data_IF_084503322948
#
_entry.id   IF_084503322948
#
_cell.length_a   1.000
_cell.length_b   1.000
_cell.length_c   1.000
_cell.angle_alpha   90.00
_cell.angle_beta   90.00
_cell.angle_gamma   90.00
#
_symmetry.space_group_name_H-M   'P 1'
#
loop_
_entity.id
_entity.type
_entity.pdbx_description
1 polymer ?
#
# COMPACT_ATOMS: atom_id res chain seq x y z
N UNK A 1 8.42 17.22 27.53
CA UNK A 1 9.57 16.86 26.56
C UNK A 1 8.96 15.56 25.59
N UNK A 2 8.83 15.52 24.48
CA UNK A 2 8.73 14.92 23.50
C UNK A 2 9.87 13.95 23.47
N UNK A 3 9.63 12.68 23.58
CA UNK A 3 11.09 11.54 23.21
C UNK A 3 10.71 11.80 21.65
N UNK A 4 11.99 12.16 21.35
CA UNK A 4 12.38 11.71 19.76
C UNK A 4 12.33 10.13 19.62
N UNK A 5 11.26 9.66 18.63
CA UNK A 5 11.21 9.01 18.12
C UNK A 5 12.21 8.39 17.41
N UNK A 6 13.41 8.07 17.58
CA UNK A 6 14.98 7.77 16.60
C UNK A 6 13.93 6.43 15.49
N UNK A 7 13.87 6.92 14.29
CA UNK A 7 13.85 6.17 13.10
C UNK A 7 14.54 4.88 13.64
N UNK A 8 14.51 3.35 13.43
CA UNK A 8 15.06 2.50 13.92
C UNK A 8 15.61 2.09 12.24
N UNK A 9 16.34 2.32 12.42
CA UNK A 9 17.37 1.79 10.75
C UNK A 9 17.34 0.27 10.56
N UNK A 10 16.76 -0.21 9.94
CA UNK A 10 16.52 -1.72 9.50
C UNK A 10 17.03 -2.41 8.51
N UNK A 11 18.27 -3.32 9.12
CA UNK A 11 18.89 -4.36 8.18
C UNK A 11 17.77 -4.76 6.99
N UNK A 12 18.35 -4.13 5.61
CA UNK A 12 18.45 -4.53 4.13
C UNK A 12 18.89 -5.54 3.60
N UNK A 13 18.08 -6.56 2.75
CA UNK A 13 18.60 -7.43 2.09
C UNK A 13 17.84 -7.22 0.74
N UNK A 14 18.89 -7.56 0.09
CA UNK A 14 18.87 -6.97 -1.33
C UNK A 14 19.33 -8.83 -2.45
N UNK A 15 17.99 -8.60 -2.86
CA UNK A 15 17.58 -10.23 -4.08
C UNK A 15 17.59 -9.73 -5.27
N UNK A 16 18.31 -10.40 -6.44
CA UNK A 16 18.07 -10.54 -7.90
C UNK A 16 16.53 -11.22 -8.09
N UNK A 17 16.12 -12.17 -7.21
CA UNK A 17 15.21 -12.42 -7.52
C UNK A 17 14.73 -13.84 -6.43
N UNK A 18 13.06 -13.78 -6.41
CA UNK A 18 12.37 -14.32 -5.51
C UNK A 18 11.45 -14.77 -6.04
N UNK A 19 10.23 -15.73 -5.23
CA UNK A 19 9.29 -16.16 -5.46
C UNK A 19 8.09 -14.42 -5.18
N UNK A 20 8.22 -14.52 -3.85
CA UNK A 20 7.95 -13.06 -3.17
C UNK A 20 8.71 -12.47 -1.87
N UNK A 21 8.96 -11.41 -2.02
CA UNK A 21 9.85 -11.14 -0.74
C UNK A 21 9.15 -11.39 0.64
N UNK A 22 7.72 -10.97 0.47
CA UNK A 22 6.52 -11.47 1.96
C UNK A 22 7.01 -13.25 2.21
N UNK A 23 7.02 -13.80 1.11
CA UNK A 23 6.90 -15.41 1.32
C UNK A 23 8.34 -15.40 1.74
N UNK A 24 9.56 -14.86 1.01
CA UNK A 24 10.70 -15.24 1.87
C UNK A 24 10.59 -14.41 3.57
N UNK A 25 10.10 -13.61 3.66
CA UNK A 25 9.80 -13.05 5.41
C UNK A 25 9.28 -14.16 6.06
N UNK A 26 8.53 -14.89 5.66
CA UNK A 26 7.57 -15.71 6.16
C UNK A 26 8.51 -17.04 6.52
N UNK A 27 9.19 -17.52 5.73
CA UNK A 27 9.70 -18.75 5.97
C UNK A 27 11.30 -18.28 6.55
N UNK A 28 11.91 -17.30 6.60
CA UNK A 28 12.59 -16.70 7.19
C UNK A 28 12.60 -15.79 8.84
N UNK A 29 11.78 -16.43 9.70
CA UNK A 29 11.42 -16.02 11.10
C UNK A 29 12.48 -15.42 11.55
N UNK A 30 14.07 -15.83 11.49
CA UNK A 30 15.73 -15.95 12.68
C UNK A 30 15.77 -14.39 12.26
N UNK A 31 15.46 -13.80 10.44
CA UNK A 31 16.41 -12.56 10.46
C UNK A 31 15.55 -11.65 10.80
N UNK A 32 14.71 -11.81 11.92
CA UNK A 32 13.76 -10.59 12.68
C UNK A 32 13.24 -9.64 12.19
N UNK A 33 13.58 -8.25 12.41
CA UNK A 33 13.21 -7.10 11.59
C UNK A 33 14.17 -7.08 10.97
N UNK A 34 13.64 -6.89 9.62
CA UNK A 34 14.12 -6.56 8.61
C UNK A 34 13.73 -6.28 7.39
N UNK A 35 13.71 -5.47 6.29
CA UNK A 35 13.40 -5.23 5.01
C UNK A 35 14.22 -5.97 4.04
N UNK A 36 13.28 -6.50 2.66
CA UNK A 36 13.82 -7.21 1.70
C UNK A 36 13.22 -6.30 0.40
N UNK A 37 14.23 -6.09 -0.37
CA UNK A 37 13.73 -6.16 -1.87
C UNK A 37 14.17 -6.90 -2.66
N UNK A 38 13.52 -7.02 -3.91
CA UNK A 38 13.59 -7.87 -5.11
C UNK A 38 13.87 -7.41 -6.25
N UNK A 39 14.39 -7.38 -7.25
CA UNK A 39 14.68 -6.87 -8.71
C UNK A 39 13.98 -7.79 -9.35
N UNK A 40 12.91 -8.49 -9.09
CA UNK A 40 12.12 -9.32 -9.55
C UNK A 40 11.73 -10.63 -8.50
N UNK A 41 9.94 -10.48 -8.96
CA UNK A 41 9.83 -11.60 -7.58
C UNK A 41 8.85 -12.67 -9.48
N UNK A 42 8.49 -14.14 -9.01
CA UNK A 42 8.16 -14.73 -10.03
C UNK A 42 6.58 -15.37 -9.53
N UNK A 43 6.80 -14.82 -8.04
CA UNK A 43 5.02 -15.05 -7.71
C UNK A 43 4.22 -14.20 -6.91
N UNK A 44 4.62 -12.97 -7.22
CA UNK A 44 4.34 -11.20 -6.64
C UNK A 44 3.08 -11.81 -5.85
N UNK A 45 2.30 -11.36 -5.05
CA UNK A 45 1.02 -11.31 -4.36
C UNK A 45 0.59 -10.19 -4.07
N UNK A 46 -1.07 -10.09 -4.84
CA UNK A 46 -1.71 -9.50 -4.33
C UNK A 46 -2.57 -10.16 -3.08
N UNK A 47 -4.24 -8.62 -2.77
CA UNK A 47 -4.97 -9.17 -2.18
C UNK A 47 -5.66 -10.90 -2.83
N UNK A 48 -6.89 -11.29 -2.32
CA UNK A 48 -7.84 -12.14 -2.83
C UNK A 48 -7.15 -13.59 -3.59
N UNK A 49 -5.62 -13.52 -3.21
CA UNK A 49 -5.09 -14.54 -4.27
C UNK A 49 -4.91 -14.28 -5.89
N UNK A 50 -4.75 -12.89 -5.99
CA UNK A 50 -4.64 -12.12 -7.11
C UNK A 50 -2.90 -12.04 -7.60
N UNK A 51 -2.30 -12.41 -8.17
CA UNK A 51 -0.82 -12.14 -8.60
C UNK A 51 -0.28 -10.11 -8.73
N UNK A 52 0.22 -10.23 -8.28
CA UNK A 52 1.09 -9.13 -8.53
C UNK A 52 2.33 -9.25 -9.56
N UNK A 53 2.14 -8.19 -10.68
CA UNK A 53 3.29 -8.45 -11.92
C UNK A 53 4.65 -7.45 -11.36
N UNK A 54 5.64 -8.56 -11.40
CA UNK A 54 6.97 -7.71 -10.91
C UNK A 54 8.34 -8.21 -11.71
N UNK A 55 8.15 -7.31 -12.99
CA UNK A 55 9.15 -7.39 -13.71
C UNK A 55 10.50 -6.52 -13.48
N UNK A 56 11.62 -7.21 -13.90
CA UNK A 56 13.20 -7.09 -13.48
C UNK A 56 13.06 -5.21 -13.61
N UNK A 57 13.22 -4.47 -12.12
CA UNK A 57 13.81 -3.24 -12.56
C UNK A 57 12.14 -2.31 -13.01
N UNK A 58 11.58 -2.73 -13.02
CA UNK A 58 10.28 -1.82 -13.51
C UNK A 58 9.52 -1.34 -12.36
N UNK A 59 10.21 -1.17 -11.00
CA UNK A 59 9.60 -1.03 -9.99
C UNK A 59 10.20 -1.49 -8.46
N UNK A 60 9.43 -0.98 -7.35
CA UNK A 60 9.78 -1.35 -6.00
C UNK A 60 8.84 -2.13 -5.81
N UNK A 61 9.63 -3.83 -5.08
CA UNK A 61 8.85 -5.01 -5.11
C UNK A 61 9.80 -5.21 -3.38
N UNK A 62 8.82 -4.84 -2.49
CA UNK A 62 9.30 -4.61 -0.91
C UNK A 62 8.63 -5.34 -0.01
N UNK A 63 9.40 -6.02 1.08
CA UNK A 63 8.61 -6.42 2.10
C UNK A 63 9.39 -5.60 3.64
N UNK A 64 8.75 -5.75 4.61
CA UNK A 64 9.58 -5.23 5.71
C UNK A 64 8.59 -6.17 6.88
N UNK A 65 9.28 -6.91 7.54
CA UNK A 65 9.38 -7.80 9.07
C UNK A 65 9.18 -6.75 10.22
N UNK A 66 8.43 -6.14 11.15
CA UNK A 66 7.92 -5.40 11.60
C UNK A 66 7.65 -5.82 13.59
N UNK A 67 7.67 -5.68 14.55
CA UNK A 67 6.86 -5.62 15.65
C UNK A 67 5.27 -5.34 15.31
N UNK A 68 4.38 -6.00 15.58
CA UNK A 68 3.15 -6.07 15.32
C UNK A 68 2.57 -4.38 16.13
N UNK A 69 1.80 -3.65 16.15
CA UNK A 69 1.70 -2.63 16.70
C UNK A 69 0.46 -3.15 17.22
N UNK A 70 0.19 -2.88 18.58
CA UNK A 70 -0.40 -3.62 19.97
C UNK A 70 -1.90 -2.77 19.43
N UNK A 71 -2.13 -1.23 19.37
CA UNK A 71 -3.59 -0.84 19.44
C UNK A 71 -3.90 -0.07 18.31
N UNK A 72 -3.14 -0.49 16.93
CA UNK A 72 -3.79 -0.51 15.48
C UNK A 72 -4.14 -1.40 14.84
N UNK A 73 -5.81 -1.34 14.29
CA UNK A 73 -6.28 -1.97 13.41
C UNK A 73 -5.75 -2.65 11.82
N UNK A 74 -5.73 -3.82 11.93
CA UNK A 74 -4.85 -4.26 9.93
C UNK A 74 -5.69 -3.06 9.36
N UNK A 75 -6.27 -2.58 9.27
CA UNK A 75 -7.02 -1.53 7.93
C UNK A 75 -6.14 -0.45 8.25
N UNK A 76 -6.31 0.36 9.27
CA UNK A 76 -5.59 1.82 9.62
C UNK A 76 -4.31 1.72 9.16
N UNK A 77 -3.10 0.31 9.87
CA UNK A 77 -2.36 -0.01 9.82
C UNK A 77 -1.81 -0.08 8.20
N UNK A 78 -2.53 -0.55 7.12
CA UNK A 78 -2.20 -0.70 5.75
C UNK A 78 -2.22 0.74 5.35
N UNK A 79 -3.34 1.96 5.37
CA UNK A 79 -3.29 2.70 5.16
C UNK A 79 -1.94 3.87 5.39
N UNK A 80 -1.38 3.68 6.68
CA UNK A 80 -0.71 4.53 7.31
C UNK A 80 0.52 3.80 6.77
N UNK A 81 0.80 2.65 6.35
CA UNK A 81 2.08 2.34 5.60
C UNK A 81 2.03 3.16 4.22
N UNK A 82 0.78 2.88 3.43
CA UNK A 82 0.64 3.48 2.13
C UNK A 82 1.19 5.24 2.25
N UNK A 83 0.56 5.41 3.34
CA UNK A 83 0.08 6.75 3.57
C UNK A 83 2.13 7.20 3.47
N UNK A 84 2.88 6.53 4.29
CA UNK A 84 4.02 6.54 4.43
C UNK A 84 5.01 6.23 3.04
N UNK A 85 4.29 5.54 2.37
CA UNK A 85 5.09 5.21 1.18
C UNK A 85 4.61 6.44 0.05
N UNK A 86 3.84 6.99 -0.07
CA UNK A 86 3.05 7.58 -0.69
C UNK A 86 3.72 9.14 -0.33
N UNK A 87 3.95 9.60 0.46
CA UNK A 87 4.79 10.81 1.12
C UNK A 87 6.46 10.61 0.75
N UNK A 88 6.79 9.21 0.58
CA UNK A 88 8.26 9.37 0.13
C UNK A 88 8.18 9.34 -1.27
N UNK A 89 7.28 8.78 -2.00
CA UNK A 89 7.36 8.34 -3.57
C UNK A 89 6.93 10.21 -4.40
N UNK A 90 6.18 11.08 -3.52
CA UNK A 90 5.65 12.33 -3.81
C UNK A 90 5.62 12.97 -2.62
N UNK A 91 7.13 13.84 -2.25
CA UNK A 91 7.57 14.50 -1.22
C UNK A 91 6.49 16.30 -1.02
N UNK A 92 6.39 16.69 -2.34
CA UNK A 92 5.00 17.49 -2.22
C UNK A 92 3.85 17.60 -1.86
N UNK A 93 3.72 16.13 -1.83
CA UNK A 93 2.39 15.76 -1.61
C UNK A 93 1.14 16.12 -2.56
N UNK A 94 1.45 16.35 -4.18
CA UNK A 94 0.44 16.72 -5.05
C UNK A 94 -0.31 15.94 -5.88
N UNK A 95 0.16 14.48 -5.97
CA UNK A 95 0.20 13.53 -7.05
C UNK A 95 -0.33 12.08 -6.58
N UNK A 96 0.33 11.75 -5.56
CA UNK A 96 -0.58 10.66 -4.83
C UNK A 96 -1.27 10.45 -3.94
N UNK A 97 -2.41 9.56 -3.83
CA UNK A 97 -3.64 9.23 -3.12
C UNK A 97 -3.51 8.44 -3.12
N UNK A 98 -4.39 7.54 -1.77
CA UNK A 98 -4.95 5.85 -1.20
C UNK A 98 -5.93 5.60 -1.74
N UNK A 99 -6.53 4.32 -2.75
CA UNK A 99 -7.60 4.29 -3.01
C UNK A 99 -8.08 2.98 -1.86
N UNK A 100 -8.95 3.15 -1.06
CA UNK A 100 -9.48 2.03 0.46
C UNK A 100 -9.16 0.81 -0.72
N UNK A 101 -8.96 -0.11 0.03
CA UNK A 101 -8.13 -0.16 1.71
C UNK A 101 -6.43 0.28 1.55
N UNK A 102 -5.80 -0.28 0.30
CA UNK A 102 -4.79 -0.22 0.44
C UNK A 102 -4.02 -0.07 -0.97
N UNK A 103 -4.48 0.04 -1.40
CA UNK A 103 -3.99 0.76 -3.28
C UNK A 103 -3.50 2.15 -3.68
N UNK A 104 -2.34 2.44 -4.38
CA UNK A 104 -1.68 3.80 -4.45
C UNK A 104 -1.81 4.27 -5.63
N UNK A 105 -2.96 5.52 -5.55
CA UNK A 105 -3.47 5.99 -6.89
C UNK A 105 -2.79 7.08 -7.19
N UNK A 106 -3.45 7.57 -8.30
CA UNK A 106 -3.27 9.22 -8.84
C UNK A 106 -4.09 9.56 -9.90
N UNK A 107 -4.45 10.80 -9.93
CA UNK A 107 -5.99 10.85 -11.02
C UNK A 107 -4.86 11.28 -12.14
N UNK A 108 -5.00 10.79 -13.40
CA UNK A 108 -4.45 10.89 -14.77
C UNK A 108 -5.26 11.13 -15.36
N UNK A 109 -5.74 12.30 -16.31
CA UNK A 109 -6.21 12.52 -17.81
C UNK A 109 -7.75 12.23 -17.34
N UNK A 110 -7.76 13.19 -16.35
CA UNK A 110 -9.57 12.62 -15.49
C UNK A 110 -9.54 11.36 -15.11
N UNK A 111 -8.79 10.24 -15.04
CA UNK A 111 -9.35 9.37 -14.63
C UNK A 111 -8.19 9.03 -13.93
N UNK A 112 -8.90 7.62 -12.88
CA UNK A 112 -7.70 7.56 -11.46
C UNK A 112 -6.81 6.05 -11.97
N UNK A 113 -5.98 6.07 -11.53
CA UNK A 113 -5.08 5.18 -11.80
C UNK A 113 -4.26 4.43 -11.23
N UNK A 114 -3.89 3.33 -11.14
CA UNK A 114 -3.23 2.27 -9.87
C UNK A 114 -1.86 2.11 -10.01
N UNK A 115 -0.89 2.93 -9.19
CA UNK A 115 0.66 2.70 -9.00
C UNK A 115 0.90 1.36 -8.53
N UNK A 116 0.54 1.27 -6.93
CA UNK A 116 0.80 0.12 -6.26
C UNK A 116 -0.12 -0.17 -5.49
N UNK A 117 0.32 -1.03 -4.47
CA UNK A 117 -0.64 -1.51 -3.47
C UNK A 117 0.33 -2.20 -2.72
N UNK A 118 -0.56 -2.25 -1.15
CA UNK A 118 0.10 -2.98 -0.18
C UNK A 118 -0.71 -4.30 0.51
N UNK A 119 0.04 -4.66 1.49
CA UNK A 119 -0.28 -6.71 1.35
C UNK A 119 0.00 -6.45 2.97
N UNK A 120 -0.63 -6.28 3.95
CA UNK A 120 -0.30 -6.89 5.27
C UNK A 120 -0.53 -8.41 6.04
N UNK A 121 0.28 -9.02 6.50
CA UNK A 121 0.07 -10.09 7.32
C UNK A 121 0.83 -10.46 8.84
N UNK A 122 -0.22 -10.95 9.48
CA UNK A 122 0.38 -10.81 11.13
C UNK A 122 0.69 -12.56 11.52
N UNK A 123 1.78 -12.42 12.02
CA UNK A 123 2.07 -13.99 12.27
C UNK A 123 3.16 -14.27 13.35
N UNK A 124 2.69 -14.76 14.51
CA UNK A 124 3.30 -14.99 15.72
C UNK A 124 3.99 -13.88 15.95
N UNK A 125 3.00 -12.82 15.99
CA UNK A 125 3.13 -11.08 17.04
C UNK A 125 4.37 -10.12 16.11
N UNK A 126 4.81 -10.75 14.79
CA UNK A 126 5.52 -10.10 13.71
C UNK A 126 4.37 -9.69 12.69
N UNK A 127 4.28 -8.42 12.24
CA UNK A 127 3.89 -8.15 11.13
C UNK A 127 4.67 -7.84 9.74
N UNK A 128 4.52 -8.59 8.81
CA UNK A 128 4.80 -8.41 7.29
C UNK A 128 4.10 -7.49 6.51
N UNK A 129 4.72 -6.43 6.32
CA UNK A 129 4.15 -5.34 5.41
C UNK A 129 4.70 -5.89 3.84
N UNK A 130 4.22 -5.81 3.02
CA UNK A 130 4.16 -6.01 1.66
C UNK A 130 4.02 -5.03 0.68
N UNK A 131 5.16 -3.95 0.07
CA UNK A 131 4.68 -2.97 -1.00
C UNK A 131 4.98 -3.36 -2.40
N UNK A 132 3.91 -3.25 -3.43
CA UNK A 132 4.22 -3.31 -4.68
C UNK A 132 4.20 -1.75 -5.24
N UNK A 133 5.25 -1.59 -5.82
CA UNK A 133 5.04 0.07 -6.57
C UNK A 133 5.56 0.05 -8.00
N UNK A 134 5.02 0.45 -9.05
CA UNK A 134 5.31 0.36 -10.83
C UNK A 134 5.92 2.09 -10.70
N UNK A 135 7.64 1.52 -10.70
CA UNK A 135 8.33 2.77 -10.85
C UNK A 135 8.33 3.26 -12.38
N UNK A 136 9.22 2.38 -13.39
CA UNK A 136 9.33 2.99 -14.94
C UNK A 136 8.46 2.56 -15.74
N UNK A 137 7.89 1.23 -15.35
CA UNK A 137 7.11 0.45 -16.33
C UNK A 137 5.84 -0.13 -15.12
N UNK A 138 4.60 0.31 -15.72
CA UNK A 138 3.28 -0.67 -15.56
C UNK A 138 3.16 -1.73 -16.42
N UNK A 139 2.42 -2.75 -15.61
CA UNK A 139 2.23 -3.54 -16.99
C UNK A 139 0.89 -3.83 -17.32
N UNK A 140 0.01 -4.02 -18.43
CA UNK A 140 -0.93 -3.96 -19.11
C UNK A 140 -1.54 -4.53 -18.91
N UNK A 141 -2.39 -4.60 -18.09
CA UNK A 141 -3.69 -5.97 -17.61
C UNK A 141 -4.98 -4.95 -18.43
N UNK A 142 -5.81 -5.43 -19.34
CA UNK A 142 -6.74 -5.38 -20.22
C UNK A 142 -8.01 -5.31 -19.07
N UNK A 143 -9.18 -4.66 -19.46
CA UNK A 143 -10.40 -4.65 -18.80
C UNK A 143 -10.17 -4.11 -17.49
N UNK A 144 -9.36 -3.63 -16.61
CA UNK A 144 -9.17 -3.12 -15.39
C UNK A 144 -9.84 -1.75 -15.17
N UNK A 145 -10.91 -1.66 -14.62
CA UNK A 145 -11.51 -0.44 -14.16
C UNK A 145 -10.78 0.66 -13.77
N UNK A 146 -9.69 0.34 -13.20
CA UNK A 146 -8.44 1.08 -12.82
C UNK A 146 -7.52 0.49 -13.46
N UNK A 147 -6.68 1.10 -14.44
CA UNK A 147 -5.72 0.90 -15.15
C UNK A 147 -4.47 1.28 -14.15
N UNK A 148 -3.47 0.31 -14.52
CA UNK A 148 -2.28 0.51 -14.01
C UNK A 148 -1.26 1.38 -14.34
N UNK A 149 -0.27 1.90 -13.56
CA UNK A 149 0.25 3.53 -14.19
C UNK A 149 1.49 3.26 -13.22
N UNK A 150 3.03 3.62 -13.79
CA UNK A 150 4.11 3.90 -13.51
C UNK A 150 4.31 5.32 -12.68
N UNK A 151 5.00 5.70 -11.95
CA UNK A 151 5.77 7.21 -11.59
C UNK A 151 5.70 7.85 -12.33
N UNK A 152 6.90 6.85 -13.55
CA UNK A 152 7.44 7.89 -14.77
C UNK A 152 6.15 7.92 -15.42
N UNK A 153 5.22 7.51 -16.21
CA UNK A 153 3.61 8.17 -16.46
C UNK A 153 3.36 9.16 -15.64
N UNK A 154 3.29 9.51 -14.73
CA UNK A 154 3.12 10.71 -13.77
C UNK A 154 4.39 11.72 -13.56
N UNK A 155 5.58 11.81 -14.61
CA UNK A 155 6.08 12.70 -14.49
C UNK A 155 7.20 12.90 -13.12
N UNK A 156 6.66 11.84 -12.02
CA UNK A 156 7.64 11.80 -11.23
C UNK A 156 9.22 11.16 -11.30
N UNK A 157 9.63 11.74 -10.46
CA UNK A 157 11.31 11.13 -10.21
C UNK A 157 11.27 9.40 -9.47
N UNK A 158 11.94 8.67 -10.00
CA UNK A 158 12.15 7.53 -9.66
C UNK A 158 13.65 7.36 -8.91
N UNK A 159 13.52 7.49 -7.34
CA UNK A 159 14.96 7.25 -7.04
C UNK A 159 15.52 5.67 -6.80
N UNK A 160 16.41 5.70 -5.88
CA UNK A 160 16.94 3.93 -6.09
C UNK A 160 16.22 3.57 -5.39
N UNK A 161 15.74 2.08 -5.56
CA UNK A 161 14.83 1.19 -5.11
C UNK A 161 15.51 1.12 -3.58
N UNK A 162 16.94 0.91 -3.10
CA UNK A 162 17.43 1.05 -2.18
C UNK A 162 17.01 1.67 -1.15
N UNK A 163 17.11 2.92 -1.66
CA UNK A 163 16.78 4.27 -0.99
C UNK A 163 15.47 4.72 -0.48
N UNK A 164 14.05 4.22 -1.42
CA UNK A 164 13.10 4.40 -1.36
C UNK A 164 12.63 3.46 -0.45
N UNK A 165 13.26 2.18 -0.49
CA UNK A 165 13.01 1.21 0.58
C UNK A 165 13.65 1.31 2.32
N UNK A 166 14.51 1.85 2.28
CA UNK A 166 14.85 2.69 3.52
C UNK A 166 14.16 3.72 3.74
N UNK A 167 13.96 4.59 3.53
CA UNK A 167 13.07 5.91 3.28
C UNK A 167 11.77 5.14 3.83
N UNK A 168 11.19 4.66 3.11
CA UNK A 168 9.66 4.27 3.26
C UNK A 168 9.73 3.09 4.62
N UNK A 169 10.67 2.09 5.10
CA UNK A 169 10.87 1.01 6.05
C UNK A 169 10.84 2.21 7.32
N UNK A 170 11.87 3.20 7.53
CA UNK A 170 12.12 4.14 8.70
C UNK A 170 10.64 5.02 8.99
N UNK A 171 9.42 5.09 7.89
CA UNK A 171 8.24 5.59 8.82
C UNK A 171 7.39 4.57 9.10
N UNK A 172 7.83 2.80 8.11
CA UNK A 172 6.81 2.15 8.80
C UNK A 172 7.14 1.47 10.25
N UNK A 173 8.52 2.09 10.66
CA UNK A 173 8.79 1.42 12.07
C UNK A 173 8.25 2.20 13.15
N UNK A 174 7.15 3.20 12.58
CA UNK A 174 6.52 4.40 13.82
C UNK A 174 5.25 4.32 13.25
N UNK A 175 4.23 3.47 12.32
CA UNK A 175 2.87 3.35 12.46
C UNK A 175 2.13 3.91 13.45
N UNK A 176 2.27 4.10 14.43
CA UNK A 176 1.15 4.43 15.34
C UNK A 176 1.27 6.47 15.41
N UNK A 177 2.41 6.55 15.08
CA UNK A 177 2.22 8.66 14.47
C UNK A 177 1.53 8.84 13.50
N UNK A 178 1.10 7.50 12.22
CA UNK A 178 -0.03 8.09 11.19
C UNK A 178 0.64 9.07 10.34
N UNK A 179 0.27 9.04 9.22
CA UNK A 179 0.90 10.21 8.02
C UNK A 179 -0.83 10.25 7.47
N UNK A 180 -0.92 11.10 7.14
CA UNK A 180 -2.15 11.66 6.16
C UNK A 180 -2.08 11.72 4.50
N UNK A 181 -2.41 10.89 3.68
CA UNK A 181 -2.73 11.33 2.27
C UNK A 181 -2.65 12.14 1.72
N UNK A 182 -2.27 12.61 0.66
CA UNK A 182 -2.90 13.75 0.15
C UNK A 182 -4.38 14.01 -0.65
N UNK A 183 -4.90 12.56 -0.92
CA UNK A 183 -6.46 12.63 -1.13
C UNK A 183 -6.48 11.08 -0.69
N UNK A 184 -7.64 10.79 -0.63
CA UNK A 184 -8.30 9.19 -0.08
C UNK A 184 -9.40 9.37 -1.28
N UNK A 185 -9.58 8.12 -2.03
CA UNK A 185 -10.72 7.37 -2.76
C UNK A 185 -11.63 6.53 -1.92
N UNK A 186 -12.61 6.36 -1.94
CA UNK A 186 -13.69 7.46 -2.41
C UNK A 186 -13.40 8.12 -1.01
N UNK A 187 -14.09 9.76 -1.77
CA UNK A 187 -14.08 10.55 -1.13
C UNK A 187 -15.53 10.55 -0.66
N UNK A 188 -16.33 11.31 0.71
CA UNK A 188 -17.71 11.69 0.87
C UNK A 188 -18.74 11.59 -0.18
N UNK A 189 -19.01 11.33 -0.40
CA UNK A 189 -20.50 11.38 -2.00
C UNK A 189 -20.60 10.85 -2.65
N UNK A 190 -19.33 10.09 -2.82
CA UNK A 190 -18.91 9.26 -3.65
C UNK A 190 -19.71 7.68 -3.63
N UNK A 191 -20.76 7.84 -4.69
CA UNK A 191 -21.13 6.13 -4.89
C UNK A 191 -20.31 5.04 -5.57
N UNK A 192 -20.64 4.14 -4.62
CA UNK A 192 -19.34 2.92 -4.63
C UNK A 192 -20.41 1.58 -4.71
N UNK A 193 -19.44 0.73 -5.25
CA UNK A 193 -20.04 -0.65 -5.37
C UNK A 193 -19.09 -1.74 -4.80
N UNK A 194 -19.46 -2.78 -3.52
CA UNK A 194 -18.43 -4.04 -3.70
C UNK A 194 -19.21 -5.39 -3.65
N UNK A 195 -19.05 -6.71 -3.29
CA UNK A 195 -19.06 -7.96 -3.38
C UNK A 195 -20.70 -7.53 -3.34
N UNK A 196 -21.43 -7.52 -1.65
CA UNK A 196 -22.20 -7.73 -1.45
C UNK A 196 -23.41 -6.68 -1.33
N UNK A 197 -22.73 -5.40 -2.12
CA UNK A 197 -23.65 -4.75 -2.17
C UNK A 197 -23.29 -3.10 -2.40
N UNK A 198 -23.70 -2.24 -2.47
CA UNK A 198 -24.18 -0.88 -2.96
C UNK A 198 -23.84 0.12 -2.24
N UNK A 199 -23.71 1.47 -2.46
CA UNK A 199 -23.66 2.52 -1.43
C UNK A 199 -23.04 4.15 -2.17
N UNK A 200 -23.42 5.26 -1.24
CA UNK A 200 -22.64 5.90 -1.24
C UNK A 200 -21.78 6.24 0.11
N UNK A 201 -20.37 6.68 -0.46
CA UNK A 201 -19.11 7.04 0.82
C UNK A 201 -19.62 8.06 1.73
N UNK A 202 -19.62 7.81 2.97
CA UNK A 202 -19.70 8.95 3.77
C UNK A 202 -18.33 9.44 4.32
N UNK A 203 -17.42 8.59 4.34
CA UNK A 203 -15.94 8.80 4.66
C UNK A 203 -15.63 7.31 5.10
N UNK A 204 -14.27 7.70 5.37
CA UNK A 204 -13.09 6.96 6.34
C UNK A 204 -13.10 7.51 7.67
N UNK A 205 -13.31 6.27 8.53
CA UNK A 205 -13.87 6.04 9.72
C UNK A 205 -12.03 6.03 10.43
N UNK A 206 -11.55 6.38 11.60
CA UNK A 206 -10.39 7.08 12.68
C UNK A 206 -9.97 5.49 12.67
N UNK A 207 -10.35 4.24 12.13
CA UNK A 207 -9.75 3.13 12.54
C UNK A 207 -9.69 2.52 11.41
N UNK A 208 -10.13 3.36 9.98
CA UNK A 208 -8.94 2.73 9.04
C UNK A 208 -10.67 1.83 8.10
N UNK A 209 -11.93 1.51 8.67
CA UNK A 209 -12.81 1.45 8.02
C UNK A 209 -13.37 2.53 6.91
N UNK A 210 -14.10 1.97 5.96
CA UNK A 210 -14.85 2.99 5.31
C UNK A 210 -16.46 2.82 5.59
N UNK A 211 -16.88 4.28 6.13
CA UNK A 211 -18.42 4.62 6.16
C UNK A 211 -19.28 4.59 5.22
N UNK A 212 -20.18 3.72 5.28
CA UNK A 212 -21.68 4.12 3.52
C UNK A 212 -22.47 4.02 3.82
N UNK A 213 -23.39 5.01 2.96
CA UNK A 213 -24.58 4.97 3.42
C UNK A 213 -25.40 4.11 2.35
N UNK A 214 -25.87 3.20 3.07
CA UNK A 214 -26.93 2.19 2.59
C UNK A 214 -28.51 2.45 1.88
N UNK A 215 -29.05 1.83 1.32
CA UNK A 215 -30.52 1.58 1.56
C UNK A 215 -31.38 1.73 3.14
N UNK A 216 -30.50 0.10 3.45
CA UNK A 216 -30.89 -0.45 4.96
C UNK A 216 -30.40 0.93 5.90
N UNK A 217 -29.69 1.85 5.79
CA UNK A 217 -28.89 2.41 6.61
C UNK A 217 -27.32 2.68 6.37
N UNK A 218 -26.30 2.69 7.98
CA UNK A 218 -24.95 2.85 7.49
C UNK A 218 -24.54 1.88 7.68
N UNK A 219 -23.79 1.10 6.68
CA UNK A 219 -22.61 -0.16 6.90
C UNK A 219 -21.21 0.29 7.42
N UNK A 220 -20.19 -0.16 7.89
CA UNK A 220 -18.96 0.07 8.15
C UNK A 220 -18.01 -1.43 7.18
N UNK A 221 -17.51 -1.06 6.34
CA UNK A 221 -16.30 -1.72 5.82
C UNK A 221 -14.93 -1.92 6.38
N UNK A 222 -14.88 -3.25 6.54
CA UNK A 222 -13.66 -3.43 7.44
C UNK A 222 -12.38 -3.84 6.10
N UNK A 223 -13.59 -4.51 5.02
CA UNK A 223 -12.18 -4.65 4.04
C UNK A 223 -12.96 -4.99 2.46
N UNK A 224 -12.50 -5.54 1.25
CA UNK A 224 -12.99 -5.73 0.06
C UNK A 224 -12.63 -4.92 -0.79
N UNK A 225 -12.96 -4.75 -1.97
CA UNK A 225 -12.84 -4.50 -2.95
C UNK A 225 -13.91 -3.35 -3.26
N UNK A 226 -13.58 -2.35 -3.57
CA UNK A 226 -14.39 -1.15 -4.15
C UNK A 226 -14.38 -0.45 -5.07
N UNK A 227 -15.75 0.01 -5.90
CA UNK A 227 -15.09 -0.14 -7.44
C UNK A 227 -16.45 1.47 -7.54
N UNK A 228 -16.23 2.52 -8.34
CA UNK A 228 -17.00 3.52 -8.60
C UNK A 228 -18.39 3.06 -8.95
N UNK A 229 -19.80 3.77 -9.30
CA UNK A 229 -20.75 3.58 -9.81
C UNK A 229 -20.33 4.34 -10.58
N UNK A 230 -20.59 4.01 -11.84
CA UNK A 230 -20.95 5.05 -13.71
C UNK A 230 -22.07 5.78 -13.62
#
# INVERSE_FOLDING_TARGET
MARDASSVDLPLIRLAAVDSTQAFLRRNPHLGCCVVVADRQSEGRGRQGNRWESAAGAGLWMSAALPAPADVTPGLVLQRAMAAAARVLDPEGRILGIKWPNDLVAWKDGHLVKLGGILGEQIAGRLILGLGVNLTEAPVIPDRAIPPASLKDLGLDCPSVCDLAVLISKFWTNLEQGIQPLFSWPEPGTPIHWEDGQGTCLGWEPDGRLNVATADGTQRLSFGEIRGLD
#
